data_IF_759763555380
#
_entry.id   IF_759763555380
#
_cell.length_a   1.000
_cell.length_b   1.000
_cell.length_c   1.000
_cell.angle_alpha   90.00
_cell.angle_beta   90.00
_cell.angle_gamma   90.00
#
_symmetry.space_group_name_H-M   'P 1'
#
loop_
_entity.id
_entity.type
_entity.pdbx_description
1 polymer ?
#
# COMPACT_ATOMS: atom_id res chain seq x y z
N UNK A 1 24.11 42.22 -49.49
CA UNK A 1 24.87 41.73 -48.21
C UNK A 1 24.18 41.09 -46.94
N UNK A 2 23.66 40.54 -46.62
CA UNK A 2 23.05 40.76 -45.56
C UNK A 2 23.01 39.35 -44.72
N UNK A 3 24.35 38.99 -44.03
CA UNK A 3 25.16 38.42 -42.73
C UNK A 3 23.34 37.83 -41.68
N UNK A 4 22.64 37.16 -41.61
CA UNK A 4 21.67 36.50 -40.75
C UNK A 4 22.51 35.63 -40.09
N UNK A 5 22.42 36.06 -38.30
CA UNK A 5 23.05 35.52 -37.20
C UNK A 5 22.48 34.27 -36.66
N UNK A 6 22.62 33.02 -36.94
CA UNK A 6 22.02 32.14 -36.66
C UNK A 6 23.12 31.75 -35.12
N UNK A 7 22.78 32.71 -34.36
CA UNK A 7 23.16 32.18 -33.07
C UNK A 7 22.26 32.23 -31.99
N UNK A 8 21.38 31.63 -31.85
CA UNK A 8 19.85 31.34 -30.45
C UNK A 8 19.08 29.57 -30.32
N UNK A 9 19.36 29.50 -31.22
CA UNK A 9 18.37 27.88 -30.99
C UNK A 9 18.73 27.30 -29.96
N UNK A 10 19.72 26.61 -29.98
CA UNK A 10 20.56 25.29 -29.02
C UNK A 10 20.14 26.03 -27.67
N UNK A 11 20.53 26.85 -27.06
CA UNK A 11 20.25 27.24 -25.72
C UNK A 11 18.65 27.19 -25.37
N UNK A 12 17.80 27.31 -25.87
CA UNK A 12 16.12 27.09 -25.67
C UNK A 12 15.91 25.30 -25.64
N UNK A 13 16.38 24.42 -26.90
CA UNK A 13 16.21 23.46 -26.86
C UNK A 13 16.90 22.44 -25.74
N UNK A 14 18.07 22.94 -25.38
CA UNK A 14 18.38 21.95 -23.90
C UNK A 14 17.45 22.56 -22.96
N UNK A 15 17.14 23.53 -22.79
CA UNK A 15 16.05 24.21 -21.56
C UNK A 15 14.76 23.88 -22.13
N UNK A 16 14.00 23.37 -22.99
CA UNK A 16 13.17 22.56 -23.50
C UNK A 16 12.91 20.95 -22.99
N UNK A 17 13.96 20.47 -23.28
CA UNK A 17 14.41 18.80 -23.15
C UNK A 17 14.33 18.73 -21.25
N UNK A 18 14.89 19.51 -20.71
CA UNK A 18 15.12 19.87 -19.65
C UNK A 18 14.06 19.53 -18.67
N UNK A 19 13.05 20.43 -19.39
CA UNK A 19 11.81 20.97 -18.87
C UNK A 19 10.90 19.45 -18.87
N UNK A 20 11.25 18.65 -19.91
CA UNK A 20 10.05 17.27 -20.61
C UNK A 20 10.44 16.56 -19.22
N UNK A 21 11.86 16.48 -19.16
CA UNK A 21 12.52 15.34 -18.33
C UNK A 21 12.20 15.39 -16.63
N UNK A 22 11.47 16.73 -16.67
CA UNK A 22 11.20 16.95 -15.08
C UNK A 22 9.93 16.67 -14.78
N UNK A 23 8.97 16.60 -16.24
CA UNK A 23 7.55 16.12 -16.26
C UNK A 23 6.89 14.30 -16.49
N UNK A 24 8.48 13.80 -16.98
CA UNK A 24 8.18 12.80 -17.03
C UNK A 24 7.76 11.46 -15.80
N UNK A 25 7.74 11.62 -14.85
CA UNK A 25 7.60 11.11 -13.78
C UNK A 25 6.52 10.89 -12.69
N UNK A 26 5.08 11.47 -12.93
CA UNK A 26 3.94 11.19 -12.43
C UNK A 26 3.39 9.81 -12.46
N UNK A 27 4.18 9.32 -11.19
CA UNK A 27 3.45 7.47 -11.16
C UNK A 27 2.43 7.74 -11.03
N UNK A 28 1.25 7.05 -11.87
CA UNK A 28 -0.29 6.85 -11.85
C UNK A 28 0.00 5.40 -10.61
N UNK A 29 -0.15 5.62 -9.13
CA UNK A 29 -0.37 4.70 -8.45
C UNK A 29 -2.41 4.72 -8.30
N UNK A 30 -2.32 3.45 -8.04
CA UNK A 30 -3.78 3.01 -7.89
C UNK A 30 -4.68 3.44 -6.89
N UNK A 31 -3.85 3.89 -5.70
CA UNK A 31 -4.38 4.64 -3.93
C UNK A 31 -4.07 6.06 -4.55
N UNK A 32 -5.46 6.75 -4.45
CA UNK A 32 -4.95 8.13 -4.63
C UNK A 32 -5.72 9.16 -3.11
N UNK A 33 -6.02 8.03 -2.32
CA UNK A 33 -6.37 8.86 -0.51
C UNK A 33 -6.29 7.49 0.36
N UNK A 34 -5.48 7.84 1.17
CA UNK A 34 -5.25 6.42 2.13
C UNK A 34 -5.52 7.11 3.52
N UNK A 35 -6.36 6.96 4.29
CA UNK A 35 -6.79 7.53 5.56
C UNK A 35 -6.06 6.11 6.79
N UNK A 36 -5.35 6.66 7.65
CA UNK A 36 -4.98 5.85 8.69
C UNK A 36 -5.42 6.18 9.83
N UNK A 37 -5.52 5.79 10.59
CA UNK A 37 -5.89 5.86 12.29
C UNK A 37 -5.26 4.41 13.24
N UNK A 38 -4.57 4.83 13.59
CA UNK A 38 -3.61 4.38 15.01
C UNK A 38 -3.88 4.31 16.32
N UNK A 39 -4.60 3.50 16.71
CA UNK A 39 -5.06 2.82 17.85
C UNK A 39 -3.97 2.26 18.79
N UNK A 40 -3.34 3.14 19.90
CA UNK A 40 -2.21 2.68 20.79
C UNK A 40 -2.72 3.20 22.15
N UNK A 41 -3.51 2.93 22.68
CA UNK A 41 -4.16 3.02 23.78
C UNK A 41 -3.93 1.82 24.40
N UNK A 42 -3.82 0.58 24.27
CA UNK A 42 -2.70 -0.30 25.19
C UNK A 42 -1.40 -0.20 25.25
N UNK A 43 -0.82 0.75 24.64
CA UNK A 43 0.90 0.70 24.92
C UNK A 43 1.20 2.00 25.84
N UNK A 44 2.19 2.02 26.19
CA UNK A 44 2.69 2.94 27.30
C UNK A 44 3.61 3.78 26.67
N UNK A 45 3.55 5.09 27.40
CA UNK A 45 3.81 6.11 26.80
C UNK A 45 4.70 6.02 26.29
N UNK A 46 6.11 5.17 26.19
CA UNK A 46 7.00 5.21 25.53
C UNK A 46 7.24 4.42 24.61
N UNK A 47 6.21 3.09 24.35
CA UNK A 47 6.34 2.65 23.68
C UNK A 47 5.36 3.40 22.33
N UNK A 48 4.70 4.28 22.50
CA UNK A 48 4.03 4.84 21.42
C UNK A 48 4.78 6.02 20.60
N UNK A 49 6.18 6.28 21.18
CA UNK A 49 7.00 7.33 20.68
C UNK A 49 7.47 6.66 19.53
N UNK A 50 7.38 5.35 19.42
CA UNK A 50 8.04 4.54 18.18
C UNK A 50 7.02 4.57 17.00
N UNK A 51 5.67 4.99 17.07
CA UNK A 51 4.87 4.91 16.42
C UNK A 51 4.78 6.33 15.68
N UNK A 52 5.34 7.41 16.00
CA UNK A 52 5.26 9.08 15.61
C UNK A 52 4.82 9.10 14.47
N UNK A 53 5.40 8.16 13.33
CA UNK A 53 5.54 8.69 11.71
C UNK A 53 4.75 7.18 11.14
N UNK A 54 4.50 5.98 11.91
CA UNK A 54 4.22 5.05 11.26
C UNK A 54 2.63 5.33 10.56
N UNK A 55 2.09 6.20 10.49
CA UNK A 55 0.75 6.59 10.05
C UNK A 55 1.04 7.24 8.40
N UNK A 56 2.35 8.12 8.83
CA UNK A 56 2.54 8.82 7.44
C UNK A 56 3.07 7.69 6.47
N UNK A 57 3.94 6.92 7.01
CA UNK A 57 5.12 6.15 6.58
C UNK A 57 4.10 4.66 5.65
N UNK A 58 3.05 4.39 6.20
CA UNK A 58 1.92 3.33 5.76
C UNK A 58 1.32 4.33 4.70
N UNK A 59 1.00 5.64 4.67
CA UNK A 59 0.31 6.53 3.76
C UNK A 59 0.84 7.01 2.63
N UNK A 60 2.26 7.09 2.55
CA UNK A 60 3.36 7.42 1.54
C UNK A 60 3.73 5.98 0.78
N UNK A 61 3.35 4.71 1.43
CA UNK A 61 3.33 3.60 0.96
C UNK A 61 2.67 3.33 -0.32
N UNK A 62 1.36 3.40 0.34
CA UNK A 62 0.30 3.51 -0.51
C UNK A 62 0.63 4.00 -1.62
N UNK A 63 0.40 5.51 -1.47
CA UNK A 63 0.55 6.67 -2.05
C UNK A 63 1.62 6.22 -3.44
N UNK A 64 2.63 5.79 -3.20
CA UNK A 64 3.95 6.17 -3.83
C UNK A 64 4.32 4.47 -4.35
N UNK A 65 3.70 3.77 -3.91
CA UNK A 65 3.88 1.84 -4.70
C UNK A 65 2.93 2.04 -5.86
N UNK A 66 3.27 1.39 -7.03
CA UNK A 66 2.99 1.34 -8.16
C UNK A 66 2.14 -0.27 -8.21
N UNK A 67 1.12 -1.18 -8.00
CA UNK A 67 0.92 -2.41 -7.19
C UNK A 67 0.90 -2.90 -8.71
N UNK A 68 0.57 -1.99 -9.80
CA UNK A 68 0.31 -3.16 -11.10
C UNK A 68 0.33 -1.47 -12.35
N UNK A 69 1.23 -1.78 -13.26
CA UNK A 69 1.08 -0.69 -14.58
C UNK A 69 -0.10 -1.27 -15.10
N UNK A 70 -0.45 -2.09 -15.03
CA UNK A 70 -1.45 -2.39 -15.99
C UNK A 70 -3.27 -1.87 -15.80
N UNK A 71 -3.41 -1.42 -14.41
CA UNK A 71 -4.30 -0.90 -14.24
C UNK A 71 -4.06 0.69 -13.07
N UNK A 72 -3.41 1.22 -14.00
CA UNK A 72 -2.99 2.35 -13.62
C UNK A 72 -3.77 3.56 -13.48
N UNK A 73 -5.21 3.45 -14.02
CA UNK A 73 -6.54 3.91 -13.90
C UNK A 73 -7.35 4.02 -12.94
N UNK A 74 -6.83 3.02 -11.87
CA UNK A 74 -7.43 3.12 -10.57
C UNK A 74 -7.61 3.68 -10.13
N UNK A 75 -8.68 4.59 -9.11
CA UNK A 75 -8.66 5.72 -7.89
C UNK A 75 -9.21 4.88 -7.11
N UNK A 76 -8.63 3.94 -6.11
CA UNK A 76 -8.54 3.51 -4.83
C UNK A 76 -9.03 4.52 -3.45
N UNK A 77 -9.43 4.54 -2.91
CA UNK A 77 -9.56 5.05 -1.55
C UNK A 77 -10.02 4.77 -0.16
N UNK A 78 -8.55 4.23 1.07
CA UNK A 78 -8.65 3.40 1.94
C UNK A 78 -8.46 3.81 3.17
N UNK A 79 -9.63 3.44 3.90
CA UNK A 79 -9.28 3.90 5.52
C UNK A 79 -8.69 2.51 6.12
N UNK A 80 -8.00 2.62 6.97
CA UNK A 80 -6.72 1.87 7.93
C UNK A 80 -6.90 1.99 9.07
N UNK A 81 -8.11 1.49 9.92
CA UNK A 81 -7.96 1.31 11.39
C UNK A 81 -6.85 0.02 12.18
N UNK A 82 -5.32 0.71 12.57
CA UNK A 82 -4.33 -0.34 13.03
C UNK A 82 -4.39 0.09 14.25
N UNK A 83 -4.76 -1.35 14.82
CA UNK A 83 -4.34 -1.32 16.77
C UNK A 83 -3.27 -2.17 17.07
N UNK A 84 -2.41 -1.77 17.59
CA UNK A 84 -1.00 -2.22 18.31
C UNK A 84 -1.59 -2.46 19.33
N UNK A 85 -1.61 -4.13 19.45
CA UNK A 85 -1.93 -4.96 20.79
C UNK A 85 -0.98 -4.51 21.43
N UNK A 86 0.59 -4.79 21.37
CA UNK A 86 1.57 -5.02 21.70
C UNK A 86 3.36 -4.62 21.15
N UNK A 87 3.80 -4.50 22.02
CA UNK A 87 5.39 -3.63 21.76
C UNK A 87 6.33 -5.03 22.21
N UNK A 88 7.36 -5.99 22.13
CA UNK A 88 7.76 -6.78 22.71
C UNK A 88 9.33 -6.32 22.01
N UNK A 89 10.37 -6.47 23.36
CA UNK A 89 11.90 -5.98 23.12
C UNK A 89 12.68 -7.36 23.27
N UNK A 90 13.12 -7.61 22.24
CA UNK A 90 13.72 -9.32 22.34
C UNK A 90 15.28 -9.03 21.51
N UNK A 91 16.47 -8.74 22.32
CA UNK A 91 17.61 -8.18 22.02
C UNK A 91 17.95 -6.57 21.23
N UNK A 92 18.49 -6.86 19.99
CA UNK A 92 18.06 -5.54 19.19
C UNK A 92 16.86 -5.41 18.40
N UNK A 93 16.02 -6.17 18.57
CA UNK A 93 14.48 -6.14 17.44
C UNK A 93 13.65 -5.53 18.55
N UNK A 94 12.99 -5.07 17.85
CA UNK A 94 11.23 -4.96 18.34
C UNK A 94 10.59 -5.43 17.58
N UNK A 95 9.82 -6.07 18.29
CA UNK A 95 8.61 -7.36 17.47
C UNK A 95 6.85 -5.99 18.32
N UNK A 96 6.43 -5.87 17.39
CA UNK A 96 4.92 -5.23 17.18
C UNK A 96 3.80 -6.60 17.08
N UNK A 97 3.11 -6.26 17.83
CA UNK A 97 1.46 -7.68 17.54
C UNK A 97 0.31 -6.36 17.36
N UNK A 98 -0.44 -6.40 16.19
CA UNK A 98 -1.42 -5.82 15.99
C UNK A 98 -2.90 -6.54 15.12
N UNK A 99 -3.76 -5.78 15.05
CA UNK A 99 -5.03 -6.10 13.97
C UNK A 99 -5.59 -4.90 13.06
N UNK A 100 -5.92 -5.47 12.31
CA UNK A 100 -6.44 -4.10 11.47
C UNK A 100 -7.68 -4.31 10.92
N UNK A 101 -8.08 -3.22 10.49
CA UNK A 101 -9.94 -3.06 9.50
C UNK A 101 -9.28 -2.16 8.61
N UNK A 102 -9.51 -2.51 7.09
CA UNK A 102 -9.31 -1.85 6.20
C UNK A 102 -10.49 -1.73 5.51
N UNK A 103 -11.01 -0.80 4.85
CA UNK A 103 -11.92 -0.31 4.11
C UNK A 103 -11.90 0.48 2.93
N UNK A 104 -12.30 -0.29 2.01
CA UNK A 104 -12.15 0.62 0.73
C UNK A 104 -13.58 1.68 0.57
N UNK A 105 -13.25 2.93 0.08
CA UNK A 105 -14.40 4.08 0.03
C UNK A 105 -14.47 4.20 -1.59
N UNK A 106 -15.69 4.59 -2.15
CA UNK A 106 -16.46 4.87 -3.42
C UNK A 106 -17.03 6.90 -3.16
N UNK A 107 -16.28 7.57 -4.10
CA UNK A 107 -16.58 8.99 -4.12
C UNK A 107 -18.04 8.25 -5.00
N UNK A 108 -19.28 8.96 -3.83
CA UNK A 108 -20.67 9.00 -4.63
C UNK A 108 -20.65 10.40 -5.88
N UNK A 109 -21.65 10.20 -6.69
CA UNK A 109 -21.73 11.12 -7.83
C UNK A 109 -22.56 12.63 -7.06
N UNK A 110 -22.86 12.50 -5.78
CA UNK A 110 -23.17 13.85 -5.06
C UNK A 110 -21.62 14.40 -4.42
N UNK A 111 -20.76 13.65 -4.45
CA UNK A 111 -19.37 13.78 -3.65
C UNK A 111 -19.53 13.50 -2.35
N UNK A 112 -20.73 12.81 -2.19
CA UNK A 112 -20.17 11.64 -0.19
C UNK A 112 -19.34 10.75 -0.45
N UNK A 113 -18.78 10.39 0.53
CA UNK A 113 -18.21 8.94 0.30
C UNK A 113 -19.32 7.76 1.09
N UNK A 114 -19.20 7.19 0.14
CA UNK A 114 -19.45 5.86 0.57
C UNK A 114 -18.61 4.68 0.95
N UNK A 115 -19.11 3.76 2.51
CA UNK A 115 -17.95 2.74 2.77
C UNK A 115 -18.83 1.63 1.48
N UNK A 116 -17.90 0.76 0.68
CA UNK A 116 -17.93 -0.06 -0.04
C UNK A 116 -18.24 -1.81 1.11
N UNK A 117 -19.23 -1.92 0.34
CA UNK A 117 -19.25 -3.50 1.51
C UNK A 117 -18.52 -4.07 1.42
N UNK A 118 -16.93 -3.84 0.99
CA UNK A 118 -15.99 -4.58 1.28
C UNK A 118 -15.08 -4.09 2.19
N UNK A 119 -15.37 -4.63 3.36
CA UNK A 119 -14.14 -4.44 4.82
C UNK A 119 -13.86 -5.85 5.10
N UNK A 120 -12.07 -5.76 5.57
CA UNK A 120 -11.32 -6.60 5.65
C UNK A 120 -10.78 -6.57 6.99
N UNK A 121 -11.15 -7.69 7.85
CA UNK A 121 -10.61 -7.68 9.48
C UNK A 121 -9.30 -8.68 9.42
N UNK A 122 -7.56 -7.58 9.41
CA UNK A 122 -7.03 -8.81 9.81
C UNK A 122 -6.39 -9.16 11.21
N UNK A 123 -6.56 -9.83 11.56
CA UNK A 123 -6.12 -10.62 13.07
C UNK A 123 -4.57 -11.17 13.10
N UNK A 124 -3.59 -11.27 14.22
CA UNK A 124 -2.53 -11.71 13.81
C UNK A 124 -1.72 -10.71 12.62
N UNK A 125 -1.10 -9.24 13.14
CA UNK A 125 -0.44 -8.85 12.41
C UNK A 125 0.84 -8.77 13.27
N UNK A 126 1.88 -9.12 13.10
CA UNK A 126 3.23 -9.58 13.40
C UNK A 126 4.34 -9.02 12.60
N UNK A 127 4.99 -7.95 13.10
CA UNK A 127 6.40 -7.41 12.45
C UNK A 127 7.29 -6.90 12.90
N UNK A 128 8.46 -7.13 12.49
CA UNK A 128 9.82 -6.30 13.37
C UNK A 128 9.32 -4.55 13.20
N UNK A 129 9.68 -3.51 14.16
CA UNK A 129 9.36 -2.26 13.51
C UNK A 129 10.55 -1.61 14.32
N UNK A 130 10.94 -0.36 13.49
CA UNK A 130 12.03 0.57 14.61
C UNK A 130 12.19 1.73 13.57
N UNK A 131 12.07 3.40 14.67
CA UNK A 131 11.83 4.29 14.18
C UNK A 131 13.17 4.56 12.60
N UNK A 132 12.34 5.23 11.50
CA UNK A 132 13.39 5.42 10.59
C UNK A 132 12.88 4.25 9.29
N UNK A 133 12.25 3.59 10.04
CA UNK A 133 12.69 2.09 8.88
C UNK A 133 11.73 2.21 7.76
N UNK A 134 12.06 2.58 6.66
CA UNK A 134 11.58 3.06 5.52
C UNK A 134 10.84 1.70 5.09
N UNK A 135 9.53 1.56 4.73
CA UNK A 135 8.70 0.73 4.20
C UNK A 135 8.71 0.41 2.66
N UNK A 136 9.16 -0.40 2.18
CA UNK A 136 9.81 -0.49 0.67
C UNK A 136 8.39 -1.82 -0.40
N UNK A 137 8.80 -1.55 -1.80
CA UNK A 137 8.04 -2.87 -2.53
C UNK A 137 8.85 -3.28 -2.75
N UNK A 138 8.94 -4.53 -2.42
CA UNK A 138 9.72 -5.57 -2.62
C UNK A 138 9.45 -6.92 -3.26
N UNK A 139 9.75 -7.49 -3.76
CA UNK A 139 9.54 -9.10 -4.29
C UNK A 139 9.86 -10.18 -3.03
N UNK A 140 11.07 -9.65 -2.12
CA UNK A 140 11.05 -10.52 -1.15
C UNK A 140 10.32 -10.38 0.12
N UNK A 141 9.92 -11.28 1.14
CA UNK A 141 8.53 -11.12 2.15
C UNK A 141 9.58 -10.27 3.13
N UNK A 142 8.53 -9.14 3.50
CA UNK A 142 9.17 -8.43 4.22
C UNK A 142 7.46 -8.03 5.03
N UNK A 143 8.09 -8.57 6.65
CA UNK A 143 6.26 -9.11 7.90
C UNK A 143 4.79 -7.35 7.39
N UNK A 144 5.77 -6.74 7.23
CA UNK A 144 4.83 -5.34 7.26
C UNK A 144 4.25 -5.00 5.66
N UNK A 145 5.38 -4.48 4.76
CA UNK A 145 5.11 -4.72 3.35
C UNK A 145 4.15 -5.65 2.45
N UNK A 146 4.92 -6.96 2.86
CA UNK A 146 3.98 -7.93 2.54
C UNK A 146 2.43 -8.10 3.16
N UNK A 147 2.33 -7.54 4.24
CA UNK A 147 1.09 -7.38 5.11
C UNK A 147 0.14 -6.11 4.22
N UNK A 148 0.65 -5.02 3.61
CA UNK A 148 0.13 -4.01 2.76
C UNK A 148 -0.18 -4.56 1.32
N UNK A 149 0.85 -4.78 0.96
CA UNK A 149 0.64 -5.53 -0.16
C UNK A 149 -0.07 -6.68 -0.25
N UNK A 150 -0.84 -7.63 0.62
CA UNK A 150 -1.88 -8.30 0.50
C UNK A 150 -2.98 -7.81 0.09
N UNK A 151 -3.38 -6.47 0.99
CA UNK A 151 -4.61 -6.07 1.09
C UNK A 151 -4.82 -5.17 -0.02
N UNK A 152 -3.28 -4.44 -0.24
CA UNK A 152 -3.42 -3.83 -1.87
C UNK A 152 -4.00 -4.52 -2.84
N UNK A 153 -3.54 -5.88 -3.57
CA UNK A 153 -3.82 -6.95 -4.08
C UNK A 153 -5.14 -7.16 -3.88
N UNK A 154 -5.75 -7.43 -2.48
CA UNK A 154 -7.30 -7.75 -2.34
C UNK A 154 -8.48 -6.92 -2.75
N UNK A 155 -8.11 -5.57 -2.20
CA UNK A 155 -8.85 -4.25 -2.75
C UNK A 155 -8.62 -4.57 -4.37
N UNK A 156 -7.78 -4.19 -5.03
CA UNK A 156 -7.61 -4.26 -6.31
C UNK A 156 -8.29 -4.87 -7.51
N UNK A 157 -8.07 -6.14 -6.79
CA UNK A 157 -8.95 -7.53 -7.20
C UNK A 157 -10.48 -7.26 -7.23
N UNK A 158 -10.73 -6.76 -5.93
CA UNK A 158 -12.46 -6.49 -5.65
C UNK A 158 -12.92 -5.50 -6.22
N UNK A 159 -12.18 -4.64 -6.76
CA UNK A 159 -12.24 -3.47 -7.57
C UNK A 159 -12.78 -3.76 -8.70
N UNK A 160 -11.63 -4.53 -9.70
CA UNK A 160 -12.03 -5.03 -10.72
C UNK A 160 -12.53 -6.14 -11.11
N UNK A 161 -13.50 -6.71 -10.21
CA UNK A 161 -14.39 -7.95 -10.44
C UNK A 161 -15.45 -7.13 -10.22
N UNK A 162 -16.04 -5.86 -9.92
CA UNK A 162 -16.74 -4.70 -9.60
C UNK A 162 -17.25 -4.60 -11.37
N UNK A 163 -15.81 -4.40 -12.11
CA UNK A 163 -16.10 -3.93 -13.55
C UNK A 163 -16.47 -4.84 -14.66
N UNK A 164 -16.03 -6.46 -14.45
CA UNK A 164 -15.88 -7.25 -15.00
C UNK A 164 -15.42 -8.31 -14.22
N UNK A 165 -16.66 -9.43 -14.37
CA UNK A 165 -16.32 -10.89 -13.94
C UNK A 165 -14.76 -11.26 -14.34
N UNK A 166 -14.19 -11.77 -13.15
CA UNK A 166 -12.49 -12.55 -12.85
C UNK A 166 -11.90 -11.72 -13.36
N UNK A 167 -12.34 -10.50 -13.39
CA UNK A 167 -10.81 -9.60 -13.74
C UNK A 167 -9.55 -9.38 -12.91
N UNK A 168 -10.21 -9.06 -11.40
CA UNK A 168 -9.26 -9.20 -10.23
C UNK A 168 -8.65 -10.55 -10.01
N UNK A 169 -8.65 -11.58 -10.59
CA UNK A 169 -8.28 -13.05 -10.20
C UNK A 169 -6.89 -12.75 -10.34
N UNK A 170 -5.86 -12.46 -11.34
CA UNK A 170 -4.62 -12.23 -11.06
C UNK A 170 -3.71 -11.70 -9.59
N UNK A 171 -4.76 -10.42 -9.22
CA UNK A 171 -4.71 -9.83 -8.06
C UNK A 171 -4.67 -10.89 -6.77
N UNK A 172 -5.83 -11.41 -6.90
CA UNK A 172 -6.19 -12.57 -6.11
C UNK A 172 -4.96 -13.76 -6.36
N UNK A 173 -4.64 -14.00 -7.10
CA UNK A 173 -3.08 -15.13 -7.28
C UNK A 173 -1.88 -14.37 -6.57
N UNK A 174 -1.74 -13.29 -6.71
CA UNK A 174 -0.88 -12.50 -5.81
C UNK A 174 -1.02 -12.43 -4.60
N UNK A 175 -2.10 -12.10 -4.04
CA UNK A 175 -2.38 -12.54 -2.70
C UNK A 175 -2.42 -13.41 -1.90
N UNK A 176 -2.65 -14.65 -2.60
CA UNK A 176 -2.13 -16.33 -2.59
C UNK A 176 -0.99 -16.33 -1.89
N UNK A 177 -0.23 -16.13 -3.07
CA UNK A 177 1.20 -16.55 -3.41
C UNK A 177 1.78 -15.50 -2.28
N UNK A 178 2.01 -14.76 -1.88
CA UNK A 178 2.09 -13.52 -0.61
C UNK A 178 1.99 -14.40 0.64
N UNK A 179 0.82 -14.46 0.60
CA UNK A 179 -0.01 -15.61 1.94
C UNK A 179 1.02 -17.03 2.49
N UNK A 180 1.27 -17.46 0.66
CA UNK A 180 1.86 -18.72 0.90
C UNK A 180 3.56 -18.14 1.56
N UNK A 181 4.13 -17.47 1.13
CA UNK A 181 5.53 -17.05 1.44
C UNK A 181 5.32 -16.04 3.07
N UNK A 182 4.28 -15.94 3.71
CA UNK A 182 4.02 -15.34 4.79
C UNK A 182 3.87 -16.88 5.90
N UNK A 183 3.57 -17.85 5.40
CA UNK A 183 3.13 -18.98 6.12
C UNK A 183 4.22 -19.80 6.27
N UNK A 184 5.21 -19.92 5.15
CA UNK A 184 6.28 -20.18 5.79
C UNK A 184 7.63 -19.34 6.02
N UNK A 185 7.65 -18.17 6.53
CA UNK A 185 8.20 -17.43 6.89
C UNK A 185 8.58 -17.86 8.68
N UNK A 186 8.88 -16.87 9.31
CA UNK A 186 9.27 -16.65 10.85
C UNK A 186 8.45 -15.77 11.48
N UNK A 187 7.42 -15.31 10.85
CA UNK A 187 6.33 -14.29 10.87
C UNK A 187 5.54 -14.49 10.68
N UNK A 188 4.56 -15.76 10.68
CA UNK A 188 3.58 -16.53 9.90
C UNK A 188 2.10 -16.26 10.70
N UNK A 189 2.25 -15.57 12.07
CA UNK A 189 1.17 -15.25 12.44
C UNK A 189 -0.11 -14.72 11.08
N UNK A 190 -1.45 -14.95 11.80
CA UNK A 190 -2.55 -14.33 10.85
C UNK A 190 -2.37 -14.94 9.12
N UNK A 191 -1.12 -15.33 8.77
CA UNK A 191 -0.79 -15.48 7.04
C UNK A 191 -1.48 -16.84 6.45
N UNK A 192 -2.44 -17.81 7.28
CA UNK A 192 -2.81 -18.79 7.06
C UNK A 192 -4.78 -18.75 7.03
N UNK A 193 -4.97 -17.92 7.81
CA UNK A 193 -6.36 -17.14 7.40
C UNK A 193 -5.76 -16.38 6.46
N UNK A 194 -4.98 -15.17 5.96
CA UNK A 194 -5.10 -14.41 4.57
C UNK A 194 -5.33 -15.36 3.59
N UNK A 195 -4.24 -16.54 3.60
CA UNK A 195 -4.32 -17.43 2.85
C UNK A 195 -6.10 -18.12 1.95
N UNK A 196 -6.57 -18.14 3.40
CA UNK A 196 -7.77 -19.37 3.40
C UNK A 196 -8.83 -18.40 2.68
N UNK A 197 -8.89 -16.95 3.37
CA UNK A 197 -9.24 -16.05 2.72
C UNK A 197 -9.42 -15.52 1.03
N UNK A 198 -8.05 -15.52 0.88
CA UNK A 198 -7.95 -14.88 -0.94
C UNK A 198 -8.44 -15.96 -1.71
N UNK A 199 -8.08 -17.52 -1.23
CA UNK A 199 -8.38 -18.85 -2.14
C UNK A 199 -10.10 -18.48 -2.02
N UNK A 200 -10.80 -18.18 -0.86
CA UNK A 200 -12.04 -18.68 -1.14
C UNK A 200 -12.84 -17.59 -1.68
N UNK A 201 -12.46 -16.60 -1.67
CA UNK A 201 -13.04 -15.08 -2.93
C UNK A 201 -12.13 -15.53 -3.81
N UNK A 202 -11.51 -16.07 -4.26
CA UNK A 202 -11.21 -16.74 -5.80
C UNK A 202 -11.98 -17.59 -6.51
N UNK A 203 -12.45 -18.02 -5.87
CA UNK A 203 -13.17 -19.55 -6.03
C UNK A 203 -14.65 -19.32 -6.23
N UNK A 204 -15.22 -17.97 -5.56
CA UNK A 204 -16.68 -17.83 -5.64
C UNK A 204 -17.02 -16.70 -6.92
#
# INVERSE_FOLDING_TARGET
MCKLSYMGQGKYFHLFLIVLLVFGSIGWTQFTEVNINLDMRRLSEGDRQLFNFMEEDIKQYYLNTQFSPDVSDLELIIDIHLVIESVSQGGSQTTVNAQAILVNKEVQYDGSMKTMDQYFYAKGIQFPYSIGRKIIYTSSFDPLSSFLDYYAFMLIAAELDTWNYMMGTSFFNRAVELSDRGKDSGWDQGWDDRWKKARKIKNN
#
